data_IF_876622900928
#
_entry.id   IF_876622900928
#
_cell.length_a   1.000
_cell.length_b   1.000
_cell.length_c   1.000
_cell.angle_alpha   90.00
_cell.angle_beta   90.00
_cell.angle_gamma   90.00
#
_symmetry.space_group_name_H-M   'P 1'
#
loop_
_entity.id
_entity.type
_entity.pdbx_description
1 polymer ?
#
# COMPACT_ATOMS: atom_id res chain seq x y z
N UNK A 1 -13.30 -28.62 -25.66
CA UNK A 1 -13.22 -27.66 -26.52
C UNK A 1 -14.01 -27.11 -27.72
N UNK A 2 -13.89 -27.77 -28.94
CA UNK A 2 -14.65 -28.29 -29.81
C UNK A 2 -15.84 -28.71 -29.83
N UNK A 3 -16.14 -29.25 -28.70
CA UNK A 3 -17.96 -29.75 -28.90
C UNK A 3 -18.44 -27.95 -28.01
N UNK A 4 -17.57 -27.51 -27.01
CA UNK A 4 -18.36 -26.34 -26.02
C UNK A 4 -18.13 -24.71 -27.64
N UNK A 5 -17.25 -25.06 -28.68
CA UNK A 5 -17.46 -24.05 -29.60
C UNK A 5 -18.71 -24.27 -30.87
N UNK A 6 -18.46 -25.53 -30.76
CA UNK A 6 -20.21 -26.21 -31.91
C UNK A 6 -20.89 -25.93 -30.83
N UNK A 7 -21.39 -26.58 -29.33
CA UNK A 7 -22.61 -25.86 -28.94
C UNK A 7 -23.14 -24.32 -28.90
N UNK A 8 -22.05 -23.62 -29.03
CA UNK A 8 -21.88 -22.29 -29.26
C UNK A 8 -22.27 -21.49 -30.71
N UNK A 9 -22.02 -22.29 -31.13
CA UNK A 9 -22.10 -21.43 -32.63
C UNK A 9 -23.20 -21.94 -32.93
N UNK A 10 -24.65 -23.16 -32.42
CA UNK A 10 -26.00 -23.68 -32.80
C UNK A 10 -26.45 -22.91 -32.30
N UNK A 11 -26.11 -22.04 -31.03
CA UNK A 11 -27.27 -21.24 -29.96
C UNK A 11 -27.83 -19.97 -30.43
N UNK A 12 -29.07 -19.58 -31.39
CA UNK A 12 -29.45 -18.02 -32.01
C UNK A 12 -30.06 -17.78 -30.40
N UNK A 13 -29.94 -16.39 -29.79
CA UNK A 13 -30.22 -15.52 -29.43
C UNK A 13 -29.93 -16.13 -28.08
N UNK A 14 -28.39 -16.20 -27.87
CA UNK A 14 -27.59 -16.48 -26.77
C UNK A 14 -26.37 -15.77 -26.59
N UNK A 15 -26.46 -14.70 -25.57
CA UNK A 15 -24.86 -13.99 -25.17
C UNK A 15 -24.31 -14.78 -23.97
N UNK A 16 -22.86 -16.15 -24.43
CA UNK A 16 -22.27 -16.20 -23.85
C UNK A 16 -20.78 -15.43 -23.34
N UNK A 17 -20.49 -15.50 -21.96
CA UNK A 17 -19.76 -14.73 -21.04
C UNK A 17 -18.92 -15.28 -20.61
N UNK A 18 -17.44 -15.73 -21.45
CA UNK A 18 -16.56 -16.87 -20.61
C UNK A 18 -15.07 -15.59 -19.84
N UNK A 19 -15.55 -15.79 -18.83
CA UNK A 19 -14.30 -15.44 -18.19
C UNK A 19 -13.23 -16.26 -17.33
N UNK A 20 -11.89 -15.35 -17.39
CA UNK A 20 -10.66 -16.50 -17.36
C UNK A 20 -9.68 -14.91 -16.15
N UNK A 21 -9.46 -15.76 -15.00
CA UNK A 21 -8.65 -14.93 -14.21
C UNK A 21 -6.72 -15.42 -14.81
N UNK A 22 -6.25 -14.86 -15.03
CA UNK A 22 -5.03 -14.74 -15.46
C UNK A 22 -4.00 -14.17 -14.75
N UNK A 23 -2.77 -15.09 -14.19
CA UNK A 23 -2.15 -14.87 -12.72
C UNK A 23 -1.07 -13.81 -13.44
N UNK A 24 -0.74 -12.91 -12.61
CA UNK A 24 0.35 -12.02 -13.47
C UNK A 24 1.62 -12.96 -12.52
N UNK A 25 2.60 -13.29 -13.60
CA UNK A 25 4.02 -14.06 -13.32
C UNK A 25 5.19 -13.42 -13.49
N UNK A 26 5.58 -12.51 -12.97
CA UNK A 26 6.94 -11.47 -12.87
C UNK A 26 6.63 -10.04 -13.27
N UNK A 27 5.45 -9.28 -13.30
CA UNK A 27 4.85 -8.43 -13.72
C UNK A 27 4.64 -8.27 -15.04
N UNK A 28 4.19 -9.73 -15.64
CA UNK A 28 3.56 -10.02 -16.93
C UNK A 28 2.46 -11.16 -17.11
N UNK A 29 0.86 -10.61 -17.44
CA UNK A 29 0.37 -11.44 -17.41
C UNK A 29 0.45 -12.15 -18.75
N UNK A 30 0.86 -13.05 -18.36
CA UNK A 30 1.11 -14.59 -20.10
C UNK A 30 -0.29 -15.27 -20.14
N UNK A 31 -1.40 -15.80 -20.30
CA UNK A 31 -2.16 -16.83 -20.58
C UNK A 31 -1.00 -18.17 -21.18
N UNK A 32 -1.71 -19.11 -20.19
CA UNK A 32 -0.55 -20.53 -20.38
C UNK A 32 -1.56 -21.07 -21.41
N UNK A 33 -0.85 -22.58 -21.79
CA UNK A 33 -1.07 -23.07 -22.81
C UNK A 33 -2.76 -23.53 -23.10
N UNK A 34 -3.15 -23.58 -22.06
CA UNK A 34 -4.84 -23.84 -21.78
C UNK A 34 -5.49 -22.31 -22.41
N UNK A 35 -5.20 -21.36 -21.67
CA UNK A 35 -5.90 -20.12 -21.70
C UNK A 35 -5.88 -19.19 -23.04
N UNK A 36 -4.39 -19.98 -23.46
CA UNK A 36 -4.08 -19.36 -25.63
C UNK A 36 -5.21 -20.19 -26.14
N UNK A 37 -5.45 -21.48 -25.96
CA UNK A 37 -6.19 -22.42 -27.00
C UNK A 37 -7.81 -22.24 -26.47
N UNK A 38 -8.14 -21.23 -25.32
CA UNK A 38 -9.93 -20.97 -25.24
C UNK A 38 -9.77 -19.81 -25.52
N UNK A 39 -8.33 -18.64 -25.64
CA UNK A 39 -8.22 -17.00 -26.56
C UNK A 39 -8.57 -17.63 -28.07
N UNK A 40 -7.85 -17.90 -28.45
CA UNK A 40 -7.80 -18.42 -30.07
C UNK A 40 -9.20 -19.20 -30.34
N UNK A 41 -9.87 -19.95 -29.96
CA UNK A 41 -11.42 -20.44 -30.07
C UNK A 41 -12.20 -19.86 -29.56
N UNK A 42 -12.31 -18.05 -28.79
CA UNK A 42 -13.18 -17.15 -28.40
C UNK A 42 -12.93 -16.45 -29.71
N UNK A 43 -12.23 -15.82 -30.17
CA UNK A 43 -11.51 -15.15 -31.34
C UNK A 43 -12.16 -15.52 -32.50
N UNK A 44 -12.37 -16.26 -32.98
CA UNK A 44 -12.99 -17.34 -34.18
C UNK A 44 -14.90 -16.94 -34.14
N UNK A 45 -15.27 -16.83 -32.82
CA UNK A 45 -16.77 -17.24 -32.55
C UNK A 45 -17.30 -15.50 -32.14
N UNK A 46 -16.26 -14.93 -31.75
CA UNK A 46 -16.64 -13.58 -31.08
C UNK A 46 -15.70 -12.85 -30.64
N UNK A 47 -16.01 -12.14 -29.55
CA UNK A 47 -14.55 -10.99 -29.00
C UNK A 47 -14.24 -11.54 -27.66
N UNK A 48 -12.85 -11.39 -27.87
CA UNK A 48 -12.04 -11.17 -26.57
C UNK A 48 -11.36 -9.91 -26.19
N UNK A 49 -11.55 -9.90 -24.76
CA UNK A 49 -11.03 -8.67 -24.12
C UNK A 49 -10.10 -8.81 -23.12
N UNK A 50 -8.83 -8.56 -23.09
CA UNK A 50 -7.77 -8.44 -22.01
C UNK A 50 -8.60 -7.33 -21.22
N UNK A 51 -8.60 -7.37 -19.58
CA UNK A 51 -8.89 -6.03 -18.82
C UNK A 51 -7.56 -6.36 -18.00
N UNK A 52 -6.31 -5.60 -17.75
CA UNK A 52 -5.95 -5.28 -16.68
C UNK A 52 -6.13 -3.96 -16.36
N UNK A 53 -5.24 -4.35 -14.59
CA UNK A 53 -5.23 -3.44 -14.04
C UNK A 53 -4.64 -1.81 -14.54
N UNK A 54 -5.32 -0.58 -14.35
CA UNK A 54 -4.56 0.36 -15.14
C UNK A 54 -3.37 0.56 -14.03
N UNK A 55 -2.14 0.84 -15.02
CA UNK A 55 -0.94 1.54 -14.47
C UNK A 55 -1.28 2.99 -13.86
N UNK A 56 -0.04 3.60 -12.80
CA UNK A 56 -0.57 5.31 -12.13
C UNK A 56 -0.97 6.15 -13.23
N UNK A 57 -0.16 6.44 -14.44
CA UNK A 57 -0.22 6.90 -15.12
C UNK A 57 -1.79 7.36 -15.83
N UNK A 58 -2.40 5.96 -15.94
CA UNK A 58 -3.30 5.58 -16.62
C UNK A 58 -4.70 5.76 -15.69
N UNK A 59 -4.42 5.41 -14.06
CA UNK A 59 -5.25 6.01 -13.05
C UNK A 59 -5.31 7.57 -12.97
N UNK A 60 -4.04 8.46 -13.51
CA UNK A 60 -4.57 9.90 -13.74
C UNK A 60 -5.03 10.38 -14.43
N UNK A 61 -4.85 9.94 -15.12
CA UNK A 61 -5.66 10.64 -16.65
C UNK A 61 -7.45 9.49 -16.22
N UNK A 62 -7.53 8.56 -15.75
CA UNK A 62 -9.27 8.52 -15.36
C UNK A 62 -9.60 9.36 -14.42
N UNK A 63 -8.87 9.65 -13.27
CA UNK A 63 -8.92 10.64 -12.46
C UNK A 63 -9.37 11.94 -13.10
N UNK A 64 -8.56 12.49 -13.92
CA UNK A 64 -9.23 13.59 -14.73
C UNK A 64 -10.55 13.43 -15.60
N UNK A 65 -10.46 12.25 -16.13
CA UNK A 65 -11.75 12.16 -16.91
C UNK A 65 -12.84 11.94 -15.78
N UNK A 66 -13.02 11.30 -14.94
CA UNK A 66 -14.35 11.56 -13.54
C UNK A 66 -13.91 12.88 -13.18
N UNK A 67 -12.78 13.49 -12.66
CA UNK A 67 -13.39 15.07 -12.40
C UNK A 67 -13.81 15.80 -13.66
N UNK A 68 -14.15 15.83 -14.59
CA UNK A 68 -14.66 16.00 -15.81
C UNK A 68 -15.97 15.82 -15.32
N UNK A 69 -16.67 14.37 -15.59
CA UNK A 69 -17.79 14.26 -15.31
C UNK A 69 -18.73 15.36 -14.35
N UNK A 70 -18.06 15.67 -13.27
CA UNK A 70 -18.48 16.32 -12.44
C UNK A 70 -17.97 18.10 -12.30
N UNK A 71 -18.00 18.39 -13.66
CA UNK A 71 -17.27 19.75 -14.14
C UNK A 71 -16.08 20.58 -13.05
N UNK A 72 -15.07 19.50 -12.52
CA UNK A 72 -13.80 19.55 -11.73
C UNK A 72 -12.98 19.45 -12.25
N UNK A 73 -11.96 20.44 -11.79
CA UNK A 73 -10.65 20.00 -12.34
C UNK A 73 -9.99 19.56 -10.98
N UNK A 74 -8.72 18.76 -11.37
CA UNK A 74 -7.11 19.20 -10.65
C UNK A 74 -6.48 20.44 -10.35
N UNK A 75 -5.89 20.73 -9.59
CA UNK A 75 -4.76 21.68 -9.38
C UNK A 75 -3.90 20.85 -9.65
N UNK A 76 -2.64 21.41 -10.04
CA UNK A 76 -1.44 20.91 -10.47
C UNK A 76 -0.82 19.58 -9.30
N UNK A 77 -0.49 18.42 -9.56
CA UNK A 77 -0.15 17.59 -8.93
C UNK A 77 -1.17 16.61 -7.62
N UNK A 78 -2.49 17.16 -7.64
CA UNK A 78 -3.54 16.92 -6.62
C UNK A 78 -4.06 15.52 -7.19
N UNK A 79 -4.09 14.87 -8.47
CA UNK A 79 -4.08 13.73 -8.89
C UNK A 79 -3.48 12.72 -8.14
N UNK A 80 -1.94 13.41 -8.28
CA UNK A 80 -0.90 12.23 -7.49
C UNK A 80 -1.17 12.18 -6.31
N UNK A 81 -1.17 13.64 -5.74
CA UNK A 81 -1.67 13.27 -4.24
C UNK A 81 -3.07 12.21 -4.16
N UNK A 82 -3.82 12.66 -4.72
CA UNK A 82 -5.12 11.49 -4.22
C UNK A 82 -4.83 10.06 -4.43
N UNK A 83 -4.20 9.87 -5.64
CA UNK A 83 -3.83 8.48 -5.72
C UNK A 83 -2.87 7.65 -5.09
N UNK A 84 -1.81 8.72 -4.01
CA UNK A 84 -0.92 8.25 -3.27
C UNK A 84 -1.68 8.04 -1.82
N UNK A 85 -2.66 8.81 -1.26
CA UNK A 85 -3.55 8.41 -0.35
C UNK A 85 -4.69 7.36 -0.49
N UNK A 86 -5.39 7.64 -1.42
CA UNK A 86 -6.48 6.22 -1.84
C UNK A 86 -6.29 4.65 -2.13
N UNK A 87 -4.64 5.15 -3.05
CA UNK A 87 -4.26 3.23 -3.63
C UNK A 87 -4.68 3.46 -4.89
N UNK A 88 -4.77 2.36 -5.79
CA UNK A 88 -5.13 2.03 -6.65
C UNK A 88 -6.81 1.70 -7.44
N UNK A 89 -7.54 1.63 -6.55
CA UNK A 89 -8.72 1.06 -6.14
C UNK A 89 -9.69 2.15 -6.96
N UNK A 90 -10.18 2.02 -8.44
CA UNK A 90 -10.76 2.71 -9.14
C UNK A 90 -12.26 3.26 -8.30
N UNK A 91 -12.82 2.07 -7.44
CA UNK A 91 -14.37 2.46 -7.08
C UNK A 91 -13.99 3.57 -5.87
N UNK A 92 -12.87 3.09 -5.00
CA UNK A 92 -12.55 4.18 -3.94
C UNK A 92 -12.18 5.65 -4.56
N UNK A 93 -11.15 5.54 -5.69
CA UNK A 93 -10.76 6.73 -6.49
C UNK A 93 -12.19 7.76 -6.83
N UNK A 94 -12.92 7.41 -7.28
CA UNK A 94 -14.38 8.02 -8.30
C UNK A 94 -14.86 8.49 -6.73
N UNK A 95 -15.68 7.63 -5.81
CA UNK A 95 -15.78 7.67 -4.55
C UNK A 95 -15.79 8.93 -4.10
N UNK A 96 -14.08 9.70 -3.69
CA UNK A 96 -13.49 9.95 -3.37
C UNK A 96 -13.79 11.48 -4.24
N UNK A 97 -13.06 10.79 -5.35
CA UNK A 97 -13.40 12.63 -6.06
C UNK A 97 -14.64 12.75 -6.32
N UNK A 98 -16.12 12.67 -6.26
CA UNK A 98 -17.32 13.24 -5.74
C UNK A 98 -17.68 13.59 -4.49
N UNK A 99 -17.11 13.41 -3.95
CA UNK A 99 -16.71 13.97 -2.79
C UNK A 99 -15.85 15.57 -2.70
N UNK A 100 -14.94 14.65 -3.41
CA UNK A 100 -14.25 16.54 -3.39
C UNK A 100 -14.56 17.82 -4.49
N UNK A 101 -14.63 16.85 -5.50
CA UNK A 101 -15.85 17.71 -6.37
C UNK A 101 -16.96 18.55 -5.49
N UNK A 102 -17.67 18.09 -4.99
CA UNK A 102 -19.19 18.44 -3.84
C UNK A 102 -18.06 19.81 -3.19
N UNK A 103 -17.10 19.38 -2.40
CA UNK A 103 -16.37 20.13 -1.43
C UNK A 103 -15.86 21.20 -2.40
N UNK A 104 -15.03 21.28 -3.51
CA UNK A 104 -14.60 22.21 -3.97
C UNK A 104 -15.24 23.10 -4.37
N UNK A 105 -17.52 22.93 -4.01
CA UNK A 105 -18.24 23.84 -5.09
C UNK A 105 -17.68 23.36 -6.48
N UNK A 106 -17.43 22.49 -6.86
CA UNK A 106 -17.52 21.89 -8.58
C UNK A 106 -16.66 23.19 -8.58
N UNK A 107 -15.81 23.24 -8.44
CA UNK A 107 -14.21 24.33 -9.21
C UNK A 107 -13.04 23.50 -9.47
N UNK A 108 -12.31 23.49 -8.77
CA UNK A 108 -10.61 22.85 -8.74
C UNK A 108 -10.60 22.25 -7.14
N UNK A 109 -10.25 20.98 -6.93
CA UNK A 109 -9.68 19.97 -5.85
C UNK A 109 -8.20 19.93 -5.51
N UNK A 110 -7.80 21.11 -4.64
CA UNK A 110 -6.62 21.27 -4.33
C UNK A 110 -5.79 20.04 -3.47
N UNK A 111 -4.20 19.95 -3.47
CA UNK A 111 -3.81 19.20 -2.91
C UNK A 111 -3.93 19.40 -1.36
N UNK A 112 -4.30 20.54 -0.78
CA UNK A 112 -4.74 20.84 0.47
C UNK A 112 -6.35 20.21 0.92
N UNK A 113 -7.30 20.47 -0.02
CA UNK A 113 -8.57 19.44 0.24
C UNK A 113 -8.05 18.00 0.46
N UNK A 114 -7.50 16.96 -0.05
CA UNK A 114 -7.27 15.96 -0.44
C UNK A 114 -6.32 15.71 0.71
N UNK A 115 -5.57 16.46 1.32
CA UNK A 115 -5.15 16.14 2.59
C UNK A 115 -5.58 16.50 3.88
N UNK A 116 -6.48 17.30 3.59
CA UNK A 116 -7.67 16.79 4.93
C UNK A 116 -8.54 16.30 4.62
N UNK A 117 -9.28 15.82 3.93
CA UNK A 117 -10.39 15.14 3.80
C UNK A 117 -10.83 13.41 2.82
N UNK A 118 -9.47 13.48 1.80
CA UNK A 118 -9.49 12.34 1.16
C UNK A 118 -9.05 10.84 2.33
N UNK A 119 -9.70 10.43 2.04
CA UNK A 119 -10.15 8.95 2.61
C UNK A 119 -8.39 8.33 2.56
N UNK A 120 -7.89 7.86 3.23
CA UNK A 120 -6.10 7.23 3.52
C UNK A 120 -6.77 5.65 3.28
N UNK A 121 -5.85 5.23 2.68
CA UNK A 121 -5.49 3.68 2.85
C UNK A 121 -4.58 3.12 4.17
N UNK A 122 -5.06 2.00 4.65
CA UNK A 122 -5.21 1.69 5.69
C UNK A 122 -3.08 1.72 5.99
N UNK A 123 -2.76 1.22 4.82
CA UNK A 123 -1.42 1.14 4.49
C UNK A 123 -0.57 2.39 4.16
N UNK A 124 -1.35 3.21 4.06
CA UNK A 124 -0.57 4.78 4.07
C UNK A 124 -0.72 5.28 5.19
N UNK A 125 -1.89 5.22 6.09
CA UNK A 125 -1.74 6.01 7.25
C UNK A 125 -0.97 5.39 8.03
N UNK A 126 -0.54 3.93 8.39
CA UNK A 126 -0.08 3.12 9.04
C UNK A 126 1.67 3.40 8.65
N UNK A 127 1.85 3.81 7.33
CA UNK A 127 3.16 4.14 6.84
C UNK A 127 3.62 5.94 7.59
N UNK A 128 2.63 6.43 7.36
CA UNK A 128 2.85 7.30 7.98
C UNK A 128 2.62 7.17 9.88
N UNK A 129 2.05 6.77 10.32
CA UNK A 129 2.30 6.71 11.66
C UNK A 129 3.74 5.85 11.88
N UNK A 130 4.64 5.24 11.03
CA UNK A 130 6.02 4.49 10.92
C UNK A 130 6.67 5.87 10.42
N UNK A 131 6.34 6.73 10.05
CA UNK A 131 7.43 7.88 9.86
C UNK A 131 7.46 8.89 11.17
N UNK A 132 6.71 8.73 11.54
CA UNK A 132 6.07 9.69 13.22
C UNK A 132 6.60 9.10 14.04
N UNK A 133 6.92 7.60 14.23
CA UNK A 133 7.92 6.99 14.70
C UNK A 133 9.31 7.24 14.67
N UNK A 134 9.65 6.86 13.04
CA UNK A 134 11.15 7.25 12.97
C UNK A 134 10.99 9.02 13.22
N UNK A 135 10.55 9.62 13.32
CA UNK A 135 10.80 11.12 13.67
C UNK A 135 10.64 11.69 14.71
N UNK A 136 10.93 10.24 16.17
CA UNK A 136 10.82 11.21 17.20
C UNK A 136 9.24 10.97 17.51
N UNK A 137 7.94 11.63 16.84
CA UNK A 137 6.92 12.22 17.19
C UNK A 137 6.16 10.94 17.84
N UNK A 138 6.21 10.74 18.81
CA UNK A 138 5.37 9.30 19.42
C UNK A 138 3.93 9.76 19.44
N UNK A 139 4.04 11.20 20.03
CA UNK A 139 2.68 11.49 20.57
C UNK A 139 1.61 11.73 19.10
N UNK A 140 1.92 12.44 18.13
CA UNK A 140 1.26 12.20 17.24
C UNK A 140 1.14 10.69 16.74
N UNK A 141 2.02 9.80 16.74
CA UNK A 141 1.98 8.18 16.27
C UNK A 141 0.62 7.45 16.86
N UNK A 142 0.74 8.03 18.37
CA UNK A 142 -0.69 7.41 19.05
C UNK A 142 -1.54 7.93 18.80
N UNK A 143 -2.25 9.70 18.32
CA UNK A 143 -3.39 10.03 17.41
C UNK A 143 -4.00 9.52 16.77
N UNK A 144 -2.47 9.55 15.84
CA UNK A 144 -3.03 8.66 14.41
C UNK A 144 -3.57 7.19 14.50
N UNK A 145 -2.78 6.29 15.65
CA UNK A 145 -3.03 5.23 16.04
C UNK A 145 -5.23 5.05 16.57
N UNK A 146 -5.38 5.94 17.12
CA UNK A 146 -6.24 6.13 17.76
C UNK A 146 -7.41 6.43 17.08
N UNK A 147 -7.09 7.49 15.90
CA UNK A 147 -8.15 7.75 14.39
C UNK A 147 -8.45 6.37 14.19
N UNK A 148 -7.18 5.48 13.71
CA UNK A 148 -7.17 4.19 12.76
C UNK A 148 -8.21 3.27 13.79
N UNK A 149 -8.35 3.68 15.02
CA UNK A 149 -8.82 2.41 15.78
C UNK A 149 -10.77 3.13 15.96
N UNK A 150 -10.94 4.55 15.94
CA UNK A 150 -12.15 5.00 15.73
C UNK A 150 -13.01 4.89 14.68
N UNK A 151 -12.15 4.73 13.35
CA UNK A 151 -12.14 4.39 12.14
C UNK A 151 -12.73 2.89 11.57
N UNK A 152 -12.78 2.02 13.29
CA UNK A 152 -13.58 0.92 13.40
C UNK A 152 -12.39 -0.48 12.46
N UNK A 153 -10.97 0.37 12.19
CA UNK A 153 -10.00 -0.70 11.66
C UNK A 153 -9.82 -1.45 12.59
N UNK A 154 -9.77 -2.99 12.23
CA UNK A 154 -9.46 -4.29 13.05
C UNK A 154 -7.49 -4.25 13.45
N UNK A 155 -7.37 -4.32 15.12
CA UNK A 155 -6.57 -4.19 15.66
C UNK A 155 -5.30 -4.93 14.51
N UNK A 156 -5.28 -6.37 14.00
CA UNK A 156 -5.21 -7.44 13.65
C UNK A 156 -4.07 -6.44 12.38
N UNK A 157 -5.27 -6.10 11.49
CA UNK A 157 -4.98 -5.55 10.24
C UNK A 157 -4.21 -4.49 10.17
N UNK A 158 -4.41 -3.69 11.13
CA UNK A 158 -3.16 -2.45 11.35
C UNK A 158 -1.49 -3.03 11.65
N UNK A 159 -1.91 -4.27 13.04
CA UNK A 159 -0.76 -4.52 13.20
C UNK A 159 0.25 -5.07 12.16
N UNK A 160 -0.48 -6.00 11.23
CA UNK A 160 -0.02 -6.27 9.62
C UNK A 160 0.19 -5.49 8.79
N UNK A 161 -0.40 -4.15 8.49
CA UNK A 161 -0.01 -3.24 7.70
C UNK A 161 1.82 -2.87 8.67
N UNK A 162 1.86 -2.62 9.62
CA UNK A 162 2.98 -1.87 10.45
C UNK A 162 3.97 -3.21 10.43
N UNK A 163 3.94 -4.04 10.05
CA UNK A 163 4.72 -5.34 10.19
C UNK A 163 5.57 -5.32 8.82
N UNK A 164 4.46 -5.04 7.33
CA UNK A 164 4.53 -5.19 6.25
C UNK A 164 5.17 -3.71 5.92
N UNK A 165 5.08 -2.28 6.91
CA UNK A 165 5.72 -1.21 6.40
C UNK A 165 6.90 -1.47 6.87
N UNK A 166 7.57 -2.12 8.19
CA UNK A 166 8.77 -2.32 8.62
C UNK A 166 9.68 -3.11 7.85
N UNK A 167 8.97 -4.12 7.51
CA UNK A 167 9.74 -5.23 6.35
C UNK A 167 10.19 -4.80 5.21
N UNK A 168 9.24 -3.49 4.74
CA UNK A 168 9.95 -2.78 3.20
C UNK A 168 11.00 -1.94 3.51
N UNK A 169 10.85 -1.37 4.84
CA UNK A 169 12.21 -0.68 5.12
C UNK A 169 13.61 -1.43 5.59
N UNK A 170 13.15 -2.70 6.42
CA UNK A 170 14.28 -3.53 6.04
C UNK A 170 14.93 -3.98 4.91
N UNK A 171 14.30 -4.12 4.14
CA UNK A 171 14.13 -4.84 2.65
C UNK A 171 15.56 -3.99 1.81
N UNK A 172 14.88 -2.40 2.14
CA UNK A 172 15.37 -1.21 1.05
C UNK A 172 16.75 -0.93 2.22
N UNK A 173 16.62 -0.66 3.23
CA UNK A 173 17.77 -0.76 4.51
C UNK A 173 19.10 -1.66 3.92
N UNK A 174 18.65 -3.02 3.74
CA UNK A 174 19.77 -3.85 3.23
C UNK A 174 19.91 -4.16 1.69
N UNK A 175 19.23 -3.39 1.15
CA UNK A 175 19.18 -3.42 -0.66
C UNK A 175 20.34 -1.86 -0.64
N UNK A 176 20.37 -1.26 0.12
CA UNK A 176 21.22 -0.17 0.01
C UNK A 176 22.42 -0.36 0.45
N UNK A 177 22.04 -1.21 1.72
CA UNK A 177 23.87 -1.42 2.16
C UNK A 177 24.58 -2.48 1.23
N UNK A 178 23.79 -3.63 0.49
CA UNK A 178 24.44 -4.01 -0.55
C UNK A 178 24.66 -3.56 -1.93
N UNK A 179 24.68 -2.13 -2.30
CA UNK A 179 24.04 -1.52 -3.51
C UNK A 179 23.56 -2.16 -4.33
N UNK A 180 22.59 -2.67 -3.93
CA UNK A 180 21.27 -3.65 -4.80
C UNK A 180 20.28 -2.51 -5.17
N UNK A 181 19.82 -2.84 -6.55
CA UNK A 181 18.52 -1.32 -7.26
C UNK A 181 16.98 -1.67 -6.20
N UNK A 182 16.57 -0.96 -6.39
CA UNK A 182 15.05 -1.41 -5.81
C UNK A 182 14.36 -1.97 -6.47
N UNK A 183 14.51 -1.82 -7.87
CA UNK A 183 14.05 -2.76 -8.85
C UNK A 183 14.44 -4.26 -9.15
N UNK A 184 15.67 -4.55 -8.29
CA UNK A 184 15.71 -6.23 -8.02
C UNK A 184 15.36 -6.26 -6.41
N UNK A 185 15.18 -6.05 -5.64
CA UNK A 185 14.50 -5.83 -4.39
C UNK A 185 12.76 -6.43 -4.92
N UNK A 186 11.96 -5.06 -5.78
CA UNK A 186 10.70 -5.61 -6.50
C UNK A 186 10.83 -6.98 -6.84
N UNK A 187 11.93 -7.70 -7.57
CA UNK A 187 11.40 -8.81 -8.28
C UNK A 187 12.02 -10.08 -7.49
N UNK A 188 12.59 -9.79 -6.12
CA UNK A 188 12.74 -11.22 -5.46
C UNK A 188 11.93 -11.36 -4.78
N UNK A 189 11.36 -10.28 -3.66
CA UNK A 189 9.89 -10.05 -2.92
C UNK A 189 8.43 -10.31 -3.96
N UNK A 190 8.74 -10.53 -5.02
CA UNK A 190 7.62 -10.14 -6.26
C UNK A 190 6.39 -9.18 -5.95
N UNK A 191 7.06 -8.21 -5.75
CA UNK A 191 6.03 -6.81 -5.80
C UNK A 191 5.42 -6.85 -7.04
N UNK A 192 4.19 -6.12 -6.74
CA UNK A 192 3.41 -6.16 -7.71
C UNK A 192 2.86 -4.43 -7.56
N UNK A 193 2.48 -4.20 -8.88
CA UNK A 193 1.60 -2.49 -9.14
C UNK A 193 2.76 -1.60 -8.73
N UNK A 194 2.49 -0.98 -7.20
CA UNK A 194 2.90 0.59 -6.53
C UNK A 194 4.54 0.62 -6.22
N UNK A 195 5.10 -0.60 -6.18
CA UNK A 195 6.22 -0.88 -5.43
C UNK A 195 7.34 0.03 -5.61
N UNK A 196 7.66 0.79 -6.80
CA UNK A 196 8.13 2.07 -6.95
C UNK A 196 7.83 3.04 -5.26
N UNK A 197 6.55 3.41 -5.10
CA UNK A 197 6.37 4.52 -4.59
C UNK A 197 6.54 3.87 -3.12
N UNK A 198 6.19 2.37 -3.24
CA UNK A 198 6.14 2.10 -1.82
C UNK A 198 7.35 1.92 -1.41
N UNK A 199 8.61 0.86 -2.52
CA UNK A 199 10.00 0.94 -1.74
C UNK A 199 10.72 2.08 -2.04
N UNK A 200 10.18 3.14 -2.48
CA UNK A 200 10.95 4.51 -2.55
C UNK A 200 10.65 4.87 -1.33
N UNK A 201 9.50 5.10 -0.95
CA UNK A 201 8.87 5.64 0.47
C UNK A 201 10.10 4.41 1.71
N UNK A 202 9.80 3.68 1.65
CA UNK A 202 10.29 2.63 2.31
C UNK A 202 12.16 2.74 2.46
N UNK A 203 13.11 3.08 1.38
CA UNK A 203 14.05 3.53 1.40
C UNK A 203 14.68 5.20 2.46
N UNK A 204 13.61 6.18 1.66
CA UNK A 204 14.11 7.65 2.12
C UNK A 204 14.08 7.20 4.21
N UNK A 205 12.71 6.24 4.23
CA UNK A 205 12.53 6.06 5.79
C UNK A 205 13.37 5.39 6.59
N UNK A 206 14.20 4.43 5.68
CA UNK A 206 15.22 3.52 6.07
C UNK A 206 16.65 4.32 6.55
N UNK A 207 17.20 5.60 5.78
CA UNK A 207 18.08 6.04 5.76
C UNK A 207 17.89 7.15 7.40
N UNK A 208 16.74 6.78 7.99
CA UNK A 208 16.71 7.50 9.86
C UNK A 208 16.66 6.54 10.55
N UNK A 209 17.22 5.19 9.64
CA UNK A 209 16.75 3.82 11.54
C UNK A 209 18.26 3.47 10.96
N UNK A 210 18.80 2.50 12.47
CA UNK A 210 19.82 1.72 12.37
C UNK A 210 18.86 0.18 12.06
N UNK A 211 20.27 -0.58 11.69
CA UNK A 211 19.97 -1.97 11.51
C UNK A 211 19.23 -2.76 12.94
N UNK A 212 20.21 -2.41 13.96
CA UNK A 212 19.74 -2.89 15.09
C UNK A 212 17.77 -2.32 15.35
N UNK A 213 17.84 -1.19 14.91
CA UNK A 213 16.64 -0.36 15.65
C UNK A 213 15.34 -1.08 14.60
N UNK A 214 15.73 -1.12 13.41
CA UNK A 214 14.57 -1.81 12.64
C UNK A 214 14.72 -3.57 13.31
N UNK A 215 15.22 -4.07 13.61
CA UNK A 215 15.18 -5.60 14.07
C UNK A 215 14.48 -5.23 15.55
N UNK A 216 14.54 -5.10 15.94
CA UNK A 216 14.05 -4.45 17.27
C UNK A 216 12.94 -4.09 17.18
N UNK A 217 12.84 -2.88 16.36
CA UNK A 217 11.13 -2.94 15.74
C UNK A 217 10.42 -3.94 15.20
N UNK A 218 10.48 -5.00 14.25
CA UNK A 218 10.28 -5.98 14.09
C UNK A 218 10.29 -6.76 15.14
N UNK A 219 10.37 -7.13 16.45
CA UNK A 219 10.91 -8.28 17.83
C UNK A 219 9.24 -7.60 18.10
N UNK A 220 9.53 -6.29 18.17
CA UNK A 220 8.00 -5.12 18.79
C UNK A 220 6.78 -6.12 18.21
N UNK A 221 6.73 -5.85 17.23
CA UNK A 221 5.67 -6.35 15.95
C UNK A 221 5.42 -7.67 16.21
N UNK A 222 6.09 -8.27 16.29
CA UNK A 222 6.30 -10.11 16.22
C UNK A 222 5.03 -10.05 17.30
N UNK A 223 5.85 -9.73 18.59
CA UNK A 223 4.98 -9.66 19.58
C UNK A 223 3.99 -8.85 20.38
N UNK A 224 3.99 -8.24 19.58
CA UNK A 224 2.37 -7.33 19.39
C UNK A 224 1.21 -8.44 18.50
N UNK A 225 1.82 -8.92 17.50
CA UNK A 225 1.10 -9.79 16.92
C UNK A 225 0.98 -11.18 17.70
N UNK A 226 1.76 -11.96 18.39
CA UNK A 226 1.49 -13.13 19.15
C UNK A 226 0.09 -12.54 20.54
N UNK A 227 0.61 -11.53 21.03
CA UNK A 227 -0.39 -10.67 22.02
C UNK A 227 -1.92 -10.46 21.71
N UNK A 228 -2.08 -9.58 20.43
CA UNK A 228 -3.26 -9.83 20.20
C UNK A 228 -4.13 -10.88 19.76
N UNK A 229 -3.40 -12.24 19.37
CA UNK A 229 -3.86 -13.57 18.87
C UNK A 229 -4.09 -14.09 20.20
N UNK A 230 -3.34 -14.23 21.50
CA UNK A 230 -3.65 -15.41 22.43
C UNK A 230 -3.41 -14.90 23.59
N UNK A 231 -3.49 -12.77 24.04
CA UNK A 231 -3.65 -12.76 24.96
C UNK A 231 -5.70 -12.21 25.17
N UNK A 232 -5.82 -11.93 26.72
CA UNK A 232 -7.11 -11.66 26.95
C UNK A 232 -6.96 -10.12 26.59
N UNK A 233 -6.07 -9.28 27.33
CA UNK A 233 -5.57 -8.25 27.32
C UNK A 233 -6.31 -7.28 26.13
N UNK A 234 -6.69 -5.80 26.77
CA UNK A 234 -7.37 -5.25 25.66
C UNK A 234 -6.42 -4.55 24.09
N UNK A 235 -6.97 -4.98 23.10
CA UNK A 235 -5.92 -4.88 21.81
C UNK A 235 -5.83 -2.91 21.84
N UNK A 236 -6.27 -2.28 21.94
CA UNK A 236 -5.86 -0.81 21.80
C UNK A 236 -4.65 -0.26 23.11
N UNK A 237 -4.86 -1.07 24.06
CA UNK A 237 -4.21 -1.04 25.07
C UNK A 237 -2.69 -1.15 24.68
N UNK A 238 -2.66 -2.93 23.87
CA UNK A 238 -1.35 -3.65 23.98
C UNK A 238 -0.78 -3.15 22.50
N UNK A 239 -1.68 -2.10 21.63
CA UNK A 239 -1.16 -1.48 20.15
C UNK A 239 -0.37 -0.08 20.70
N UNK A 240 -1.08 0.80 21.66
CA UNK A 240 -0.49 1.95 22.64
C UNK A 240 0.85 1.35 23.12
N UNK A 241 0.95 0.43 23.52
CA UNK A 241 2.40 -0.03 24.45
C UNK A 241 3.11 -0.03 23.17
N UNK A 242 2.92 -1.07 22.07
CA UNK A 242 3.75 -1.53 21.12
C UNK A 242 4.42 -0.26 20.51
N UNK A 243 3.71 1.45 20.45
CA UNK A 243 3.98 2.45 19.63
C UNK A 243 5.14 2.76 20.23
N UNK A 244 4.91 3.18 21.71
CA UNK A 244 5.79 3.55 22.54
C UNK A 244 7.01 2.34 22.73
N UNK A 245 7.08 1.76 22.38
CA UNK A 245 8.43 0.78 22.75
C UNK A 245 9.11 0.83 21.30
N UNK A 246 8.25 0.98 20.46
CA UNK A 246 8.69 0.99 19.31
C UNK A 246 9.44 2.59 18.88
N UNK A 247 9.19 3.69 19.35
CA UNK A 247 9.61 5.00 19.91
C UNK A 247 10.82 5.33 20.68
N UNK A 248 10.65 4.18 21.61
CA UNK A 248 12.13 3.44 22.33
C UNK A 248 12.82 3.12 22.06
N UNK A 249 12.79 2.23 21.27
CA UNK A 249 13.60 1.57 20.47
C UNK A 249 14.54 2.22 19.36
N UNK A 250 13.64 3.40 18.71
CA UNK A 250 14.11 4.38 17.81
C UNK A 250 14.92 5.32 18.61
N UNK A 251 15.16 5.23 19.90
CA UNK A 251 15.92 6.35 20.58
C UNK A 251 17.00 5.84 21.78
N UNK A 252 17.11 4.88 22.11
CA UNK A 252 17.92 3.96 22.55
C UNK A 252 19.50 3.88 22.03
N UNK A 253 19.53 3.73 20.81
CA UNK A 253 20.58 3.74 19.76
C UNK A 253 21.59 4.88 20.29
N UNK A 254 20.46 5.99 20.29
CA UNK A 254 21.43 7.60 20.66
C UNK A 254 22.51 7.35 21.87
N UNK A 255 21.60 6.75 22.98
CA UNK A 255 21.86 6.45 24.33
C UNK A 255 23.52 5.60 24.85
N UNK A 256 23.93 4.45 23.37
CA UNK A 256 24.87 3.73 23.42
C UNK A 256 26.11 4.77 23.52
N UNK A 257 26.07 5.76 22.82
CA UNK A 257 27.16 6.47 22.56
C UNK A 257 27.43 7.58 23.40
N UNK A 258 26.53 7.41 24.57
CA UNK A 258 27.01 8.55 25.34
C UNK A 258 27.85 7.45 27.17
N UNK A 259 27.83 6.38 27.06
CA UNK A 259 28.38 5.83 28.14
C UNK A 259 30.26 5.93 27.70
N UNK A 260 30.45 6.90 29.22
CA UNK A 260 32.10 7.53 29.39
C UNK A 260 32.87 6.02 28.77
N UNK A 261 33.86 6.23 28.32
CA UNK A 261 34.94 4.74 28.38
C UNK A 261 35.46 5.25 29.72
N UNK A 262 35.91 3.67 29.85
CA UNK A 262 36.28 3.19 30.96
C UNK A 262 38.25 3.77 31.39
N UNK A 263 38.52 5.00 30.65
CA UNK A 263 39.51 5.72 30.36
C UNK A 263 39.48 7.04 31.00
N UNK A 264 38.23 7.41 31.23
CA UNK A 264 38.08 8.96 32.33
C UNK A 264 38.22 8.57 33.63
N UNK A 265 38.39 8.08 34.13
CA UNK A 265 38.46 7.82 35.67
C UNK A 265 39.87 7.31 36.07
N UNK A 266 40.52 8.16 35.79
CA UNK A 266 42.00 8.24 36.79
C UNK A 266 42.12 9.72 36.95
#
# INVERSE_FOLDING_TARGET
MQELCDTLSDTENAVFVLTSLLEEKYGKIKPGKREQKLIAACEKLGYCVQITKPGRAALQEMARTWAGEYHTTFAPGAEAALLDRCGDDQFLLQNEIAKLAALSGYTTITTQMIQQLGTVTLDADTFDMVKLVAAGNTRQALAKLQTLLELQNEPILITGALIGNYLDIYRAFLAKKSRRPLADLAKDFKYTGKWNYRLGNADQTAARFQRSQIEESLRILQKLDLDLKGSRLDAPLLMQKAICELSLARSRACLLYTSPSPRDIS
#
